data_IF_066362543039
#
_entry.id   IF_066362543039
#
_cell.length_a   1.000
_cell.length_b   1.000
_cell.length_c   1.000
_cell.angle_alpha   90.00
_cell.angle_beta   90.00
_cell.angle_gamma   90.00
#
_symmetry.space_group_name_H-M   'P 1'
#
loop_
_entity.id
_entity.type
_entity.pdbx_description
1 polymer ?
#
# COMPACT_ATOMS: atom_id res chain seq x y z
N UNK A 1 16.78 -0.68 -8.32
CA UNK A 1 17.55 -0.89 -7.31
C UNK A 1 18.90 -0.66 -6.82
N UNK A 2 19.48 0.12 -6.24
CA UNK A 2 20.59 -0.22 -6.25
C UNK A 2 21.31 -1.22 -5.27
N UNK A 3 20.57 -1.23 -4.52
CA UNK A 3 20.60 -1.72 -3.39
C UNK A 3 19.61 -2.76 -2.58
N UNK A 4 19.59 -4.05 -2.35
CA UNK A 4 18.42 -4.59 -1.54
C UNK A 4 18.64 -5.28 -0.16
N UNK A 5 18.36 -4.73 1.00
CA UNK A 5 18.28 -5.07 2.17
C UNK A 5 17.43 -6.08 2.71
N UNK A 6 17.51 -7.18 3.22
CA UNK A 6 16.84 -8.86 3.80
C UNK A 6 17.86 -8.17 5.23
N UNK A 7 17.17 -9.55 5.83
CA UNK A 7 17.38 -10.03 7.25
C UNK A 7 18.61 -10.77 7.00
N UNK A 8 19.39 -10.75 6.01
CA UNK A 8 20.95 -11.70 5.84
C UNK A 8 21.69 -10.44 5.57
N UNK A 9 21.40 -9.27 5.42
CA UNK A 9 22.32 -8.30 5.32
C UNK A 9 21.89 -6.83 5.88
N UNK A 10 20.89 -6.89 6.92
CA UNK A 10 20.47 -5.86 7.71
C UNK A 10 21.22 -5.03 8.57
N UNK A 11 22.36 -6.17 8.65
CA UNK A 11 23.33 -5.38 9.49
C UNK A 11 22.93 -5.76 11.25
N UNK A 12 23.84 -5.46 12.62
CA UNK A 12 23.58 -6.19 13.53
C UNK A 12 23.00 -4.83 14.24
N UNK A 13 23.17 -3.52 14.27
CA UNK A 13 22.64 -2.51 14.98
C UNK A 13 21.17 -2.06 14.40
N UNK A 14 20.27 -1.96 14.95
CA UNK A 14 19.08 -1.55 15.37
C UNK A 14 17.31 -2.57 14.72
N UNK A 15 18.21 -4.09 14.66
CA UNK A 15 17.67 -5.01 14.82
C UNK A 15 16.75 -5.27 15.90
N UNK A 16 15.48 -4.56 16.04
CA UNK A 16 14.79 -4.73 17.42
C UNK A 16 13.45 -6.00 16.66
N UNK A 17 13.21 -7.01 17.01
CA UNK A 17 12.30 -8.30 16.97
C UNK A 17 10.91 -7.82 17.75
N UNK A 18 10.00 -7.81 16.75
CA UNK A 18 8.53 -7.70 17.62
C UNK A 18 7.46 -9.29 17.21
N UNK A 19 7.96 -9.65 18.25
CA UNK A 19 7.31 -11.91 18.00
C UNK A 19 8.51 -12.07 17.12
N UNK A 20 8.35 -12.54 15.77
CA UNK A 20 9.47 -13.42 15.09
C UNK A 20 9.65 -12.00 14.30
N UNK A 21 9.88 -10.84 13.66
CA UNK A 21 9.68 -9.84 12.77
C UNK A 21 10.31 -8.98 12.89
N UNK A 22 11.07 -8.32 12.33
CA UNK A 22 11.64 -6.97 12.65
C UNK A 22 10.62 -5.85 12.84
N UNK A 23 10.52 -5.05 13.83
CA UNK A 23 9.65 -4.64 14.44
C UNK A 23 9.40 -2.96 13.04
N UNK A 24 8.36 -2.30 12.78
CA UNK A 24 8.21 -1.24 11.99
C UNK A 24 9.06 -0.12 12.56
N UNK A 25 9.23 -0.12 13.87
CA UNK A 25 9.91 0.77 14.33
C UNK A 25 11.59 0.73 13.69
N UNK A 26 11.89 -0.31 14.19
CA UNK A 26 13.80 -0.59 13.79
C UNK A 26 14.00 -0.38 12.32
N UNK A 27 12.71 -0.91 11.40
CA UNK A 27 12.43 -0.95 9.83
C UNK A 27 12.45 0.70 9.82
N UNK A 28 11.62 1.49 10.22
CA UNK A 28 12.20 3.00 10.28
C UNK A 28 13.10 3.68 10.46
N UNK A 29 13.63 3.30 11.51
CA UNK A 29 14.89 3.69 11.91
C UNK A 29 16.19 3.30 11.08
N UNK A 30 15.90 2.02 10.55
CA UNK A 30 17.03 1.76 9.22
C UNK A 30 16.95 2.53 8.23
N UNK A 31 15.50 3.09 7.47
CA UNK A 31 15.67 4.22 6.58
C UNK A 31 15.81 5.50 6.69
N UNK A 32 15.38 5.98 8.12
CA UNK A 32 16.38 7.16 8.78
C UNK A 32 17.98 7.07 8.41
N UNK A 33 18.37 5.89 9.01
CA UNK A 33 19.73 5.43 8.96
C UNK A 33 20.77 5.62 7.17
N UNK A 34 19.75 5.49 6.44
CA UNK A 34 19.85 4.95 4.73
C UNK A 34 20.05 6.77 4.23
N UNK A 35 18.77 7.36 4.87
CA UNK A 35 18.90 8.59 4.55
C UNK A 35 20.07 9.72 5.21
N UNK A 36 20.47 9.30 5.97
CA UNK A 36 21.75 10.02 6.86
C UNK A 36 22.94 9.82 6.47
N UNK A 37 22.83 8.48 6.10
CA UNK A 37 24.45 7.82 5.58
C UNK A 37 24.38 8.28 3.74
N UNK A 38 23.56 8.59 3.03
CA UNK A 38 23.45 9.29 1.81
C UNK A 38 24.28 10.48 1.08
N UNK A 39 25.00 10.30 0.22
CA UNK A 39 25.57 11.89 -0.10
C UNK A 39 24.77 12.79 -0.09
N UNK A 40 25.21 14.39 -0.11
CA UNK A 40 24.14 15.19 0.35
C UNK A 40 23.20 16.00 -1.16
N UNK A 41 23.87 15.77 -2.14
CA UNK A 41 23.68 15.32 -3.60
C UNK A 41 22.47 14.23 -4.38
N UNK A 42 22.72 13.52 -3.45
CA UNK A 42 21.69 12.21 -3.84
C UNK A 42 20.70 12.14 -3.78
N UNK A 43 19.92 11.84 -4.25
CA UNK A 43 18.11 10.96 -4.31
C UNK A 43 18.09 10.06 -4.09
N UNK A 44 17.11 9.58 -2.32
CA UNK A 44 17.17 8.52 -2.47
C UNK A 44 15.86 8.11 -2.38
N UNK A 45 15.51 6.95 -3.14
CA UNK A 45 14.13 5.93 -3.36
C UNK A 45 14.24 4.86 -2.70
N UNK A 46 12.98 4.59 -1.53
CA UNK A 46 12.68 3.43 -0.88
C UNK A 46 11.72 2.80 -1.10
N UNK A 47 11.45 1.58 -1.62
CA UNK A 47 10.76 0.89 -1.64
C UNK A 47 10.82 -0.27 -0.36
N UNK A 48 9.63 0.18 0.96
CA UNK A 48 10.01 -0.86 1.94
C UNK A 48 8.89 -1.77 1.62
N UNK A 49 8.96 -3.34 2.45
CA UNK A 49 8.12 -3.88 3.03
C UNK A 49 8.17 -4.29 4.48
N UNK A 50 6.95 -4.09 5.16
CA UNK A 50 7.36 -4.51 6.95
C UNK A 50 6.68 -5.43 6.89
N UNK A 51 7.17 -6.29 8.38
CA UNK A 51 6.65 -7.63 8.31
C UNK A 51 5.84 -7.78 9.42
N UNK A 52 6.12 -6.99 10.56
CA UNK A 52 5.63 -6.75 12.14
C UNK A 52 4.24 -7.50 12.10
N UNK A 53 3.08 -6.88 11.15
CA UNK A 53 1.89 -6.94 10.90
C UNK A 53 1.82 -8.51 10.52
N UNK A 54 2.39 -9.19 10.06
CA UNK A 54 2.54 -10.12 9.32
C UNK A 54 1.60 -11.37 10.13
N UNK A 55 0.88 -12.30 9.02
CA UNK A 55 0.03 -13.03 9.89
C UNK A 55 0.48 -14.07 10.78
N UNK A 56 -0.40 -14.81 11.91
CA UNK A 56 -0.33 -15.69 13.22
C UNK A 56 -0.50 -14.79 13.81
N UNK A 57 -1.50 -14.97 14.45
CA UNK A 57 -1.89 -13.76 15.24
C UNK A 57 -2.34 -14.60 17.03
N UNK A 58 -2.34 -15.84 16.94
CA UNK A 58 -2.70 -16.98 17.82
C UNK A 58 -1.57 -16.66 18.86
N UNK A 59 -1.97 -17.53 20.77
CA UNK A 59 -1.30 -17.11 21.90
C UNK A 59 0.19 -17.46 20.85
N UNK A 60 0.63 -18.71 20.70
CA UNK A 60 1.84 -19.37 20.13
C UNK A 60 2.34 -17.80 19.15
N UNK A 61 1.88 -17.74 18.23
CA UNK A 61 2.37 -17.22 17.53
C UNK A 61 3.23 -15.58 18.07
N UNK A 62 2.15 -15.00 19.39
CA UNK A 62 3.07 -13.67 19.64
C UNK A 62 4.40 -13.91 20.15
N UNK A 63 5.00 -15.10 20.78
CA UNK A 63 6.41 -15.00 21.14
C UNK A 63 6.52 -14.10 21.99
N UNK A 64 5.95 -14.10 23.09
CA UNK A 64 5.97 -13.01 24.24
C UNK A 64 5.36 -11.19 24.23
N UNK A 65 4.89 -11.31 23.10
CA UNK A 65 4.18 -10.03 23.03
C UNK A 65 2.78 -10.09 23.28
N UNK A 66 2.35 -9.21 24.08
CA UNK A 66 0.73 -9.09 24.51
C UNK A 66 0.30 -7.88 24.08
N UNK A 67 -0.67 -8.25 23.76
CA UNK A 67 -1.87 -7.27 23.22
C UNK A 67 -2.27 -6.44 24.49
N UNK A 68 -2.13 -5.28 23.90
CA UNK A 68 -2.31 -4.06 24.68
C UNK A 68 -4.22 -3.12 24.22
N UNK A 69 -4.57 -3.93 23.30
CA UNK A 69 -6.04 -3.44 22.62
C UNK A 69 -6.84 -4.21 22.86
N UNK A 70 -7.87 -3.99 23.69
CA UNK A 70 -9.03 -4.95 24.08
C UNK A 70 -10.38 -4.16 23.25
N UNK A 71 -11.31 -5.00 22.79
CA UNK A 71 -12.31 -5.23 21.96
C UNK A 71 -13.22 -5.27 23.24
N UNK A 72 -14.61 -4.34 23.17
CA UNK A 72 -15.33 -4.22 23.92
C UNK A 72 -16.95 -4.92 23.64
N UNK A 73 -16.44 -6.14 22.94
CA UNK A 73 -17.82 -7.07 22.77
C UNK A 73 -17.84 -8.11 23.86
N UNK A 74 -18.87 -8.43 23.99
CA UNK A 74 -19.44 -10.17 25.18
C UNK A 74 -18.42 -10.94 24.47
N UNK A 75 -18.64 -11.46 23.19
CA UNK A 75 -17.25 -12.37 22.77
C UNK A 75 -15.89 -11.92 22.06
N UNK A 76 -14.81 -12.92 22.96
CA UNK A 76 -13.43 -12.72 22.74
C UNK A 76 -12.90 -12.58 21.40
N UNK A 77 -12.60 -11.65 20.51
CA UNK A 77 -11.53 -12.35 19.61
C UNK A 77 -10.21 -11.82 19.69
N UNK A 78 -9.41 -12.41 20.18
CA UNK A 78 -7.85 -12.43 20.60
C UNK A 78 -6.98 -12.61 19.20
N UNK A 79 -7.31 -12.91 18.15
CA UNK A 79 -6.54 -12.56 16.99
C UNK A 79 -6.47 -11.38 16.37
N UNK A 80 -8.07 -10.46 16.43
CA UNK A 80 -8.45 -9.09 16.40
C UNK A 80 -7.69 -8.15 17.32
N UNK A 81 -7.81 -8.83 18.76
CA UNK A 81 -6.82 -7.79 19.61
C UNK A 81 -5.46 -7.46 19.34
N UNK A 82 -4.86 -8.59 18.65
CA UNK A 82 -3.67 -9.06 18.52
C UNK A 82 -3.28 -8.50 17.57
N UNK A 83 -3.86 -8.86 16.22
CA UNK A 83 -3.21 -8.02 14.69
C UNK A 83 -3.37 -6.02 15.64
N UNK A 84 -4.77 -5.78 15.84
CA UNK A 84 -5.17 -4.21 16.23
C UNK A 84 -4.05 -3.33 16.96
N UNK A 85 -3.35 -4.23 18.21
CA UNK A 85 -1.88 -4.15 19.35
C UNK A 85 -1.22 -4.08 18.03
N UNK A 86 -0.98 -4.69 17.07
CA UNK A 86 0.15 -4.45 16.39
C UNK A 86 0.20 -4.00 15.33
N UNK A 87 -0.72 -3.10 15.13
CA UNK A 87 -1.00 -1.90 13.98
C UNK A 87 -1.47 -0.91 14.79
N UNK A 88 -1.63 -0.88 16.34
CA UNK A 88 -1.20 0.51 16.88
C UNK A 88 0.36 0.91 16.78
N UNK A 89 1.42 -0.03 17.14
CA UNK A 89 3.03 -0.01 17.51
C UNK A 89 3.38 0.54 16.27
N UNK A 90 2.71 0.15 14.66
CA UNK A 90 3.04 0.35 13.81
C UNK A 90 2.65 2.15 13.20
N UNK A 91 1.40 2.00 13.98
CA UNK A 91 1.23 3.95 13.70
C UNK A 91 2.06 4.73 14.87
N UNK A 92 2.42 3.92 15.82
CA UNK A 92 3.44 4.89 16.79
C UNK A 92 5.04 4.94 16.08
N UNK A 93 4.74 4.10 15.50
CA UNK A 93 6.22 4.02 15.05
C UNK A 93 6.42 4.67 13.55
N UNK A 94 5.33 4.85 12.92
CA UNK A 94 5.05 5.56 11.81
C UNK A 94 5.35 7.19 11.98
N UNK A 95 4.53 7.47 12.78
CA UNK A 95 4.31 8.82 13.77
C UNK A 95 5.62 9.49 14.44
N UNK A 96 7.01 8.52 14.37
CA UNK A 96 8.00 8.60 14.85
C UNK A 96 8.98 9.36 13.53
N UNK A 97 8.68 8.18 12.21
CA UNK A 97 9.44 8.13 11.00
C UNK A 97 8.86 9.79 10.50
N UNK A 98 7.47 9.89 10.75
CA UNK A 98 6.90 11.71 10.21
C UNK A 98 7.69 12.68 10.97
N UNK A 99 7.52 12.40 12.58
CA UNK A 99 8.51 13.63 12.68
C UNK A 99 9.52 14.11 12.66
N UNK A 100 10.48 12.66 12.19
CA UNK A 100 11.98 13.05 11.79
C UNK A 100 11.63 13.81 10.20
N UNK A 101 11.00 13.45 9.37
CA UNK A 101 11.38 13.93 8.26
C UNK A 101 10.56 15.21 8.02
N UNK A 102 9.64 15.54 9.27
CA UNK A 102 9.17 16.93 9.63
C UNK A 102 10.24 18.23 9.28
N UNK A 103 11.12 17.39 10.03
CA UNK A 103 12.76 18.68 10.67
C UNK A 103 13.18 18.43 8.82
N UNK A 104 13.31 17.61 8.28
CA UNK A 104 14.19 17.53 6.91
C UNK A 104 13.83 18.81 6.12
N UNK A 105 15.02 19.66 5.67
CA UNK A 105 14.54 20.73 4.61
C UNK A 105 14.97 20.09 3.56
N UNK A 106 14.63 18.84 2.79
CA UNK A 106 14.84 18.62 1.84
C UNK A 106 13.45 17.55 1.31
N UNK A 107 12.98 18.44 0.29
CA UNK A 107 11.76 18.03 -0.30
C UNK A 107 11.41 16.10 0.14
N UNK A 108 10.61 15.46 1.09
CA UNK A 108 9.99 14.60 1.00
C UNK A 108 9.08 14.18 1.02
N UNK A 109 9.10 12.88 0.73
CA UNK A 109 7.36 12.08 0.27
C UNK A 109 7.08 10.90 0.99
N UNK A 110 6.38 10.65 1.91
CA UNK A 110 6.39 9.29 2.26
C UNK A 110 4.95 8.82 2.15
N UNK A 111 4.53 7.92 1.51
CA UNK A 111 3.98 6.61 1.13
C UNK A 111 3.41 5.80 2.05
N UNK A 112 2.72 5.77 3.19
CA UNK A 112 2.25 4.52 3.30
C UNK A 112 0.57 3.47 3.13
N UNK A 113 0.46 2.12 2.82
CA UNK A 113 0.04 1.58 2.14
C UNK A 113 -0.56 0.68 2.95
N UNK A 114 -1.86 -0.65 3.22
CA UNK A 114 -2.35 -1.51 3.34
C UNK A 114 -1.90 -2.72 2.27
N UNK A 115 -1.83 -3.67 2.23
CA UNK A 115 -1.41 -4.70 1.10
C UNK A 115 -2.58 -5.73 1.34
N UNK A 116 -2.87 -6.06 2.29
CA UNK A 116 -4.84 -6.83 2.23
C UNK A 116 -4.69 -6.81 3.82
N UNK A 117 -6.16 -6.91 3.71
CA UNK A 117 -6.60 -7.61 5.25
C UNK A 117 -6.07 -9.00 5.53
N UNK A 118 -6.12 -8.73 7.67
CA UNK A 118 -5.73 -9.57 8.46
C UNK A 118 -6.52 -10.90 8.48
N UNK A 119 -5.84 -11.80 8.63
CA UNK A 119 -6.81 -13.04 8.57
C UNK A 119 -6.99 -13.53 10.32
N UNK A 120 -8.09 -12.87 10.92
CA UNK A 120 -8.32 -12.66 12.11
C UNK A 120 -9.83 -13.46 12.01
N UNK A 121 -10.72 -13.67 12.91
CA UNK A 121 -11.80 -14.32 13.34
C UNK A 121 -13.06 -14.42 12.60
N UNK A 122 -13.13 -15.36 11.79
CA UNK A 122 -14.53 -14.80 10.59
C UNK A 122 -15.33 -14.54 11.33
N UNK A 123 -15.88 -14.84 12.91
CA UNK A 123 -16.85 -13.78 12.87
C UNK A 123 -16.78 -12.42 13.18
N UNK A 124 -15.63 -11.76 13.44
CA UNK A 124 -15.63 -10.68 13.55
C UNK A 124 -15.31 -9.85 12.17
N UNK A 125 -14.83 -10.70 11.51
CA UNK A 125 -14.73 -10.00 10.26
C UNK A 125 -16.24 -10.33 9.34
N UNK A 126 -17.03 -10.92 9.72
CA UNK A 126 -18.45 -10.72 9.44
C UNK A 126 -19.05 -9.99 10.14
N UNK A 127 -18.97 -9.01 11.03
CA UNK A 127 -19.51 -8.44 11.95
C UNK A 127 -18.85 -6.75 11.28
N UNK A 128 -17.70 -6.87 10.66
CA UNK A 128 -16.80 -5.83 10.17
C UNK A 128 -18.00 -5.33 8.76
N UNK A 129 -17.84 -6.70 8.05
CA UNK A 129 -18.72 -6.51 7.01
C UNK A 129 -19.93 -6.58 6.71
N UNK A 130 -20.88 -6.18 7.60
CA UNK A 130 -22.20 -6.74 7.55
C UNK A 130 -22.91 -7.66 7.23
N UNK A 131 -22.04 -9.08 6.91
CA UNK A 131 -22.59 -10.33 6.76
C UNK A 131 -21.28 -10.88 6.17
N UNK A 132 -21.59 -12.23 5.86
CA UNK A 132 -20.50 -13.35 5.79
C UNK A 132 -20.18 -12.77 4.11
N UNK A 133 -19.01 -13.14 4.10
CA UNK A 133 -18.32 -12.77 2.22
C UNK A 133 -18.76 -13.91 1.48
N UNK A 134 -19.26 -15.02 1.53
CA UNK A 134 -20.06 -15.33 0.36
C UNK A 134 -21.92 -15.45 0.43
N UNK A 135 -22.21 -14.12 1.46
CA UNK A 135 -23.51 -13.46 1.33
C UNK A 135 -23.78 -12.24 1.11
N UNK A 136 -22.60 -11.31 0.61
CA UNK A 136 -22.06 -10.12 0.37
C UNK A 136 -22.80 -9.44 -1.24
N UNK A 137 -23.28 -8.54 -1.14
CA UNK A 137 -23.59 -8.06 -2.48
C UNK A 137 -21.75 -7.42 -3.35
N UNK A 138 -22.49 -7.50 -4.89
CA UNK A 138 -21.12 -6.86 -5.50
C UNK A 138 -20.05 -5.89 -4.77
N UNK A 139 -20.86 -5.09 -4.72
CA UNK A 139 -20.41 -3.78 -3.70
C UNK A 139 -19.65 -4.19 -2.53
N UNK A 140 -20.56 -4.77 -1.91
CA UNK A 140 -20.22 -5.05 0.09
C UNK A 140 -18.68 -5.94 0.02
N UNK A 141 -19.05 -6.29 -1.03
CA UNK A 141 -17.84 -7.52 -0.99
C UNK A 141 -16.58 -6.80 -1.43
N UNK A 142 -17.30 -5.59 -2.12
CA UNK A 142 -15.24 -5.30 -2.52
C UNK A 142 -14.50 -4.52 -1.27
N UNK A 143 -15.40 -4.14 0.02
CA UNK A 143 -15.03 -3.62 1.68
C UNK A 143 -14.02 -5.10 1.86
N UNK A 144 -13.78 -5.95 1.49
CA UNK A 144 -13.21 -7.01 1.97
C UNK A 144 -11.09 -6.13 1.27
N UNK A 145 -11.77 -6.13 -0.14
CA UNK A 145 -9.87 -5.82 -0.37
C UNK A 145 -9.81 -4.04 -0.21
N UNK A 146 -10.60 -3.32 0.36
CA UNK A 146 -10.06 -2.09 0.81
C UNK A 146 -9.44 -1.89 1.95
N UNK A 147 -7.96 -1.11 1.58
CA UNK A 147 -6.86 -0.87 2.64
C UNK A 147 -6.65 0.61 2.58
N UNK A 148 -6.44 1.04 3.77
CA UNK A 148 -5.72 2.37 3.44
C UNK A 148 -4.47 3.02 3.23
N UNK A 149 -4.37 3.87 2.72
CA UNK A 149 -3.26 4.60 2.32
C UNK A 149 -2.50 5.72 2.50
N UNK A 150 -1.92 6.48 3.23
CA UNK A 150 -1.41 7.82 3.43
C UNK A 150 -0.40 7.85 2.81
N UNK A 151 -0.40 9.57 2.40
CA UNK A 151 0.63 10.59 1.49
C UNK A 151 0.91 11.41 2.15
N UNK A 152 2.02 11.60 2.86
CA UNK A 152 2.41 12.75 3.39
C UNK A 152 3.85 13.47 2.97
N UNK A 153 3.78 14.70 3.13
CA UNK A 153 4.79 15.50 2.57
C UNK A 153 5.50 16.48 3.52
N UNK A 154 6.95 16.28 3.61
CA UNK A 154 7.20 18.03 4.12
C UNK A 154 7.05 19.18 3.81
N UNK A 155 6.67 19.27 2.59
CA UNK A 155 6.03 20.53 1.76
C UNK A 155 4.87 20.47 1.60
N UNK A 156 4.34 22.06 0.98
CA UNK A 156 2.47 22.38 0.98
C UNK A 156 2.14 21.34 -0.24
N UNK A 157 1.02 21.29 0.30
CA UNK A 157 0.04 20.04 -0.63
C UNK A 157 -1.16 20.37 -0.51
N UNK A 158 -1.69 19.83 -0.93
CA UNK A 158 -3.57 19.75 -1.29
C UNK A 158 -3.66 18.53 -0.05
N UNK A 159 -4.54 18.67 1.11
CA UNK A 159 -5.19 17.45 1.41
C UNK A 159 -6.85 17.06 1.00
N UNK A 160 -6.17 15.85 0.52
CA UNK A 160 -7.30 15.12 -0.68
C UNK A 160 -7.60 13.72 0.24
N UNK A 161 -8.80 13.93 0.13
CA UNK A 161 -9.37 12.22 0.73
C UNK A 161 -10.23 11.86 -0.65
N UNK A 162 -9.58 10.29 -1.12
CA UNK A 162 -10.48 9.64 -2.85
C UNK A 162 -9.67 8.37 -2.53
N UNK A 163 -11.17 7.83 -2.99
CA UNK A 163 -10.78 6.17 -2.85
C UNK A 163 -10.52 5.91 -4.65
N UNK A 164 -9.26 5.33 -4.55
CA UNK A 164 -8.53 4.55 -5.84
C UNK A 164 -8.11 3.34 -6.10
N UNK A 165 -8.14 2.53 -6.76
CA UNK A 165 -7.10 1.10 -6.69
C UNK A 165 -5.51 1.67 -6.58
N UNK A 166 -5.35 0.32 -6.26
CA UNK A 166 -3.82 0.65 -5.57
C UNK A 166 -3.06 0.68 -6.91
N UNK A 167 -3.39 0.04 -8.19
CA UNK A 167 -2.73 0.22 -9.46
C UNK A 167 -2.35 1.22 -9.93
N UNK A 168 -2.77 2.78 -9.55
CA UNK A 168 -2.99 3.97 -9.81
C UNK A 168 -1.98 4.63 -8.66
N UNK A 169 -1.45 4.28 -7.40
CA UNK A 169 -0.77 4.86 -6.65
C UNK A 169 0.30 5.20 -7.05
N UNK A 170 1.58 4.22 -7.80
CA UNK A 170 2.57 4.67 -7.93
C UNK A 170 2.56 5.84 -8.76
N UNK A 171 1.39 6.20 -10.03
CA UNK A 171 1.67 6.92 -11.06
C UNK A 171 1.01 8.30 -10.28
N UNK A 172 -0.06 8.25 -8.87
CA UNK A 172 -0.17 9.25 -8.34
C UNK A 172 0.73 10.05 -7.75
N UNK A 173 1.67 9.02 -7.10
CA UNK A 173 3.14 9.92 -6.38
C UNK A 173 3.63 10.65 -7.12
N UNK A 174 4.14 10.05 -8.51
CA UNK A 174 4.76 10.83 -9.26
C UNK A 174 3.62 12.09 -10.19
N UNK A 175 2.39 12.43 -9.97
CA UNK A 175 1.66 13.51 -10.19
C UNK A 175 1.61 14.54 -9.00
N UNK A 176 1.60 13.97 -7.89
CA UNK A 176 1.71 14.85 -6.66
C UNK A 176 3.21 15.39 -6.39
N UNK A 177 4.08 14.51 -6.70
CA UNK A 177 5.45 14.87 -6.66
C UNK A 177 5.99 16.13 -7.63
N UNK A 178 4.87 16.46 -8.62
CA UNK A 178 5.21 17.27 -10.07
C UNK A 178 6.43 16.82 -11.00
N UNK A 179 6.38 15.29 -10.94
CA UNK A 179 8.02 14.61 -11.45
C UNK A 179 6.92 14.51 -13.30
N UNK A 180 7.91 13.97 -14.19
CA UNK A 180 7.84 13.77 -15.78
C UNK A 180 7.27 12.09 -15.52
N UNK A 181 6.18 11.98 -15.81
CA UNK A 181 5.30 10.58 -16.20
C UNK A 181 5.70 9.88 -17.30
N UNK A 182 5.76 9.10 -17.50
CA UNK A 182 5.87 8.07 -18.92
C UNK A 182 4.44 7.73 -18.99
N UNK A 183 4.37 7.25 -20.51
CA UNK A 183 3.40 7.05 -20.57
C UNK A 183 2.36 6.35 -20.71
N UNK A 184 3.10 5.10 -19.96
CA UNK A 184 2.50 4.22 -19.24
C UNK A 184 1.31 4.67 -17.81
N UNK A 185 2.45 5.62 -16.93
CA UNK A 185 1.55 6.24 -16.00
C UNK A 185 0.70 7.07 -16.23
N UNK A 186 1.03 8.55 -17.99
CA UNK A 186 -0.48 8.87 -17.82
C UNK A 186 -1.38 8.40 -18.57
N UNK A 187 -1.16 7.23 -19.13
CA UNK A 187 -2.29 6.11 -19.54
C UNK A 187 -3.18 6.13 -17.91
N UNK A 188 -2.52 5.32 -17.10
CA UNK A 188 -3.21 4.93 -15.81
C UNK A 188 -3.98 5.98 -14.81
N UNK A 189 -3.48 7.82 -15.23
CA UNK A 189 -4.01 8.97 -14.99
C UNK A 189 -5.45 9.25 -15.12
N UNK A 190 -5.13 9.29 -16.69
CA UNK A 190 -6.70 9.05 -17.73
C UNK A 190 -7.40 8.10 -17.44
N UNK A 191 -7.20 6.84 -17.03
CA UNK A 191 -7.94 5.91 -16.79
C UNK A 191 -8.60 5.75 -15.54
N UNK A 192 -7.54 6.30 -14.23
CA UNK A 192 -8.25 6.26 -13.27
C UNK A 192 -9.70 7.45 -13.16
N UNK A 193 -9.39 8.73 -14.32
CA UNK A 193 -10.12 9.55 -14.04
C UNK A 193 -11.74 9.04 -14.51
N UNK A 194 -11.53 7.63 -15.28
CA UNK A 194 -13.15 6.96 -15.74
C UNK A 194 -13.30 5.64 -14.88
N UNK A 195 -12.28 4.92 -14.26
CA UNK A 195 -12.61 4.07 -13.87
C UNK A 195 -11.70 4.17 -12.38
N UNK A 196 -12.13 5.00 -11.15
CA UNK A 196 -11.22 5.30 -9.85
C UNK A 196 -10.97 4.00 -9.43
N UNK A 197 -11.83 3.13 -9.36
CA UNK A 197 -11.79 1.46 -8.74
C UNK A 197 -11.88 0.44 -9.88
N UNK A 198 -10.54 -0.74 -9.83
CA UNK A 198 -10.56 -1.63 -10.68
C UNK A 198 -10.20 -2.97 -9.66
N UNK A 199 -11.14 -3.02 -9.04
CA UNK A 199 -11.53 -4.22 -7.62
C UNK A 199 -11.18 -5.44 -8.24
N UNK A 200 -11.39 -6.26 -7.67
CA UNK A 200 -11.72 -7.70 -7.88
C UNK A 200 -13.12 -8.06 -7.88
N UNK A 201 -13.37 -8.73 -9.10
CA UNK A 201 -14.44 -8.87 -9.56
C UNK A 201 -15.19 -7.77 -10.11
N UNK A 202 -15.10 -6.85 -9.90
CA UNK A 202 -15.87 -5.39 -9.75
C UNK A 202 -15.27 -4.31 -10.16
N UNK A 203 -15.95 -3.31 -10.96
CA UNK A 203 -14.86 -1.98 -11.81
C UNK A 203 -16.36 -1.14 -10.61
N UNK A 204 -15.38 0.45 -10.80
CA UNK A 204 -16.35 1.63 -10.42
C UNK A 204 -16.22 2.43 -11.05
N UNK A 205 -17.01 2.89 -11.99
CA UNK A 205 -16.80 4.41 -12.78
C UNK A 205 -17.09 5.87 -11.68
N UNK A 206 -16.53 6.56 -12.55
CA UNK A 206 -16.16 7.86 -12.31
C UNK A 206 -17.46 8.58 -11.42
N UNK A 207 -18.81 8.17 -11.95
CA UNK A 207 -20.41 8.45 -11.37
C UNK A 207 -20.68 8.16 -10.24
N UNK A 208 -19.97 6.90 -9.46
CA UNK A 208 -19.95 5.90 -8.18
C UNK A 208 -21.03 4.71 -8.96
N UNK A 209 -21.13 4.12 -10.22
CA UNK A 209 -21.70 2.81 -10.36
C UNK A 209 -20.61 2.04 -10.33
N UNK A 210 -21.27 0.92 -10.40
CA UNK A 210 -20.32 -0.53 -10.21
C UNK A 210 -20.84 -1.40 -10.91
N UNK A 211 -19.98 -2.03 -11.53
CA UNK A 211 -20.24 -3.07 -12.11
C UNK A 211 -19.57 -4.52 -12.13
N UNK A 212 -19.82 -5.31 -12.34
CA UNK A 212 -19.52 -7.02 -12.21
C UNK A 212 -18.14 -7.29 -13.75
N UNK A 213 -16.99 -7.38 -13.34
CA UNK A 213 -15.95 -7.71 -15.01
C UNK A 213 -16.73 -8.06 -15.94
N UNK A 214 -17.93 -8.75 -15.99
CA UNK A 214 -18.63 -9.43 -17.26
C UNK A 214 -19.53 -8.40 -17.58
N UNK A 215 -20.25 -7.49 -16.87
CA UNK A 215 -21.26 -6.85 -17.12
C UNK A 215 -20.96 -5.46 -17.64
N UNK A 216 -19.19 -5.18 -17.21
CA UNK A 216 -19.16 -3.69 -18.14
C UNK A 216 -19.48 -3.35 -19.12
N UNK A 217 -19.90 -2.22 -19.46
CA UNK A 217 -20.50 -1.18 -21.02
C UNK A 217 -19.35 -1.45 -21.51
N UNK A 218 -20.02 -1.06 -22.94
CA UNK A 218 -18.76 -1.72 -23.83
C UNK A 218 -17.81 -0.30 -24.30
N UNK A 219 -17.72 0.62 -24.23
CA UNK A 219 -17.16 2.00 -23.63
C UNK A 219 -15.85 1.36 -22.51
N UNK A 220 -16.05 1.03 -21.45
CA UNK A 220 -15.43 0.38 -20.33
C UNK A 220 -15.00 -0.77 -20.65
N UNK A 221 -15.35 -1.62 -21.34
CA UNK A 221 -14.75 -2.90 -21.70
C UNK A 221 -13.52 -2.58 -22.31
N UNK A 222 -13.63 -1.66 -23.65
CA UNK A 222 -12.31 -1.01 -24.29
C UNK A 222 -11.57 -0.43 -23.22
N UNK A 223 -11.63 -0.14 -22.54
CA UNK A 223 -10.71 0.85 -21.49
C UNK A 223 -9.65 -0.40 -20.64
N UNK A 224 -10.51 -0.92 -19.93
CA UNK A 224 -10.43 -2.77 -19.29
C UNK A 224 -9.39 -3.06 -20.66
N UNK A 225 -9.64 -3.50 -21.88
CA UNK A 225 -8.91 -4.08 -23.06
C UNK A 225 -8.00 -3.37 -22.93
N UNK A 226 -7.34 -2.21 -22.84
CA UNK A 226 -6.17 -1.83 -23.40
C UNK A 226 -5.58 -1.39 -21.77
N UNK A 227 -5.92 -1.25 -20.82
CA UNK A 227 -5.36 -1.73 -19.52
C UNK A 227 -5.00 -3.23 -19.57
N UNK A 228 -5.56 -4.04 -19.60
CA UNK A 228 -4.70 -5.26 -19.63
C UNK A 228 -3.99 -5.70 -20.62
N UNK A 229 -3.59 -5.08 -22.04
CA UNK A 229 -2.70 -5.39 -22.94
C UNK A 229 -1.78 -4.30 -22.59
N UNK A 230 -1.67 -3.27 -21.88
CA UNK A 230 -0.36 -2.76 -21.58
C UNK A 230 0.11 -2.97 -20.08
N UNK A 231 -1.26 -3.37 -19.34
CA UNK A 231 -0.29 -3.97 -18.03
C UNK A 231 0.64 -5.58 -18.42
N UNK A 232 0.02 -5.83 -19.26
CA UNK A 232 0.57 -7.71 -19.68
C UNK A 232 2.14 -7.14 -20.55
N UNK A 233 2.08 -5.92 -21.09
CA UNK A 233 2.83 -5.21 -22.35
C UNK A 233 4.08 -5.08 -21.20
N UNK A 234 3.97 -4.22 -19.82
CA UNK A 234 4.90 -3.89 -18.59
C UNK A 234 5.44 -4.61 -18.23
N UNK A 235 4.86 -6.05 -17.68
CA UNK A 235 5.06 -6.95 -16.57
C UNK A 235 5.59 -8.26 -17.51
N UNK A 236 4.83 -8.55 -18.06
CA UNK A 236 5.44 -9.80 -18.91
C UNK A 236 6.09 -9.83 -20.69
N UNK A 237 5.47 -9.02 -20.93
CA UNK A 237 6.20 -9.14 -22.13
C UNK A 237 7.84 -8.84 -22.29
N UNK A 238 8.18 -9.61 -22.75
CA UNK A 238 10.08 -9.38 -23.04
C UNK A 238 10.49 -9.24 -24.38
N UNK A 239 9.97 -9.49 -25.42
CA UNK A 239 10.62 -9.30 -26.97
C UNK A 239 9.87 -8.37 -27.62
N UNK A 240 8.54 -7.75 -27.46
CA UNK A 240 7.60 -6.58 -28.04
C UNK A 240 7.49 -5.74 -27.08
N UNK A 241 8.20 -5.38 -25.96
CA UNK A 241 7.96 -4.79 -24.68
C UNK A 241 8.31 -3.34 -25.24
N UNK A 242 7.21 -2.11 -24.49
CA UNK A 242 7.17 -0.86 -25.16
C UNK A 242 7.85 -0.08 -24.13
N UNK A 243 8.89 -0.43 -24.18
CA UNK A 243 10.09 0.43 -23.47
C UNK A 243 9.93 1.45 -23.18
N UNK A 244 9.85 2.34 -24.21
CA UNK A 244 9.52 3.87 -24.12
C UNK A 244 8.77 4.47 -23.67
N UNK A 245 7.23 3.60 -24.02
CA UNK A 245 6.22 3.93 -23.59
C UNK A 245 6.20 4.03 -21.79
N UNK A 246 6.81 3.03 -21.47
CA UNK A 246 7.05 2.25 -19.98
C UNK A 246 7.78 3.10 -19.03
N UNK A 247 9.27 4.21 -19.49
CA UNK A 247 9.85 3.98 -18.96
C UNK A 247 10.44 5.46 -19.27
N UNK A 248 11.13 6.14 -18.64
CA UNK A 248 11.27 7.90 -18.55
C UNK A 248 12.21 7.78 -19.39
N UNK A 249 12.40 8.61 -20.31
CA UNK A 249 13.28 9.09 -21.35
C UNK A 249 14.60 9.82 -20.53
N UNK A 250 15.60 8.51 -21.00
CA UNK A 250 17.15 8.67 -20.05
C UNK A 250 17.77 10.30 -20.78
N UNK A 251 17.42 11.24 -19.71
CA UNK A 251 18.83 12.29 -20.68
C UNK A 251 19.73 11.78 -20.93
N UNK A 252 19.97 11.41 -21.92
CA UNK A 252 21.57 11.02 -22.17
C UNK A 252 22.82 11.98 -22.52
#
# INVERSE_FOLDING_TARGET
FDEFISLENWGDEHRELLRNYVSDKATFEKIISLYEEKDADEKLFTFCVTMQNHGGYTVEDRAGFEPTVKLGYDTEYPLAETYLSLARESDSAFKELLEYFEKVDEPTMIVMFGDHWPKIEEEFMAKLLGGNRQSLGLVESQQSYTTPYVIWTNYPSETVEEDFSANYLGSYMLQLAGLEMPGYNQFLMNLKEQLPIIGVGAVCDKDGNWYANDALPDDYKKLMTDYNILEYNNQFEKKDRMVDFASFNRIK
#
